data_IF_936159067970
#
_entry.id   IF_936159067970
#
_cell.length_a   1.000
_cell.length_b   1.000
_cell.length_c   1.000
_cell.angle_alpha   90.00
_cell.angle_beta   90.00
_cell.angle_gamma   90.00
#
_symmetry.space_group_name_H-M   'P 1'
#
loop_
_entity.id
_entity.type
_entity.pdbx_description
1 polymer ?
#
# COMPACT_ATOMS: atom_id res chain seq x y z
N UNK A 1 -18.88 34.20 99.60
CA UNK A 1 -19.61 33.15 99.30
C UNK A 1 -20.14 33.01 98.53
N UNK A 2 -19.61 32.60 96.97
CA UNK A 2 -20.75 32.72 95.87
C UNK A 2 -19.47 31.98 95.22
N UNK A 3 -19.73 30.14 94.87
CA UNK A 3 -19.01 29.67 94.29
C UNK A 3 -19.94 29.90 92.64
N UNK A 4 -19.47 30.09 91.52
CA UNK A 4 -19.92 30.10 90.13
C UNK A 4 -19.23 29.30 89.43
N UNK A 5 -20.07 27.82 89.31
CA UNK A 5 -19.91 26.41 88.29
C UNK A 5 -20.09 27.63 86.97
N UNK A 6 -19.35 27.57 86.19
CA UNK A 6 -19.52 27.31 84.54
C UNK A 6 -19.40 26.12 84.14
N UNK A 7 -19.78 25.50 83.71
CA UNK A 7 -19.88 24.15 82.83
C UNK A 7 -20.46 24.53 81.35
N UNK A 8 -19.23 24.77 80.58
CA UNK A 8 -19.63 25.03 79.05
C UNK A 8 -19.56 23.55 79.03
N UNK A 9 -20.86 23.92 78.25
CA UNK A 9 -21.97 22.46 77.63
C UNK A 9 -21.46 23.07 76.50
N UNK A 10 -20.41 22.24 75.41
CA UNK A 10 -20.61 21.96 73.77
C UNK A 10 -21.36 20.91 73.25
N UNK A 11 -22.13 21.86 72.41
CA UNK A 11 -23.72 20.79 72.33
C UNK A 11 -22.49 19.72 71.01
N UNK A 12 -23.20 18.19 71.38
CA UNK A 12 -22.57 17.04 70.40
C UNK A 12 -22.01 17.19 68.98
N UNK A 13 -22.86 18.15 68.25
CA UNK A 13 -23.16 18.42 66.93
C UNK A 13 -21.63 19.25 66.20
N UNK A 14 -21.32 19.93 66.97
CA UNK A 14 -20.14 20.68 66.95
C UNK A 14 -18.38 19.74 66.76
N UNK A 15 -18.68 18.62 66.68
CA UNK A 15 -17.26 17.75 66.59
C UNK A 15 -17.35 18.11 65.09
N UNK A 16 -16.23 18.46 64.33
CA UNK A 16 -16.05 18.70 63.26
C UNK A 16 -15.76 16.93 62.42
N UNK A 17 -16.67 16.37 62.05
CA UNK A 17 -15.84 15.26 61.21
C UNK A 17 -14.84 15.60 60.67
N UNK A 18 -13.65 15.14 60.77
CA UNK A 18 -12.66 14.87 60.18
C UNK A 18 -13.08 13.79 58.85
N UNK A 19 -12.99 14.82 57.71
CA UNK A 19 -13.24 13.53 56.54
C UNK A 19 -12.22 12.82 56.58
N UNK A 20 -11.78 11.56 56.88
CA UNK A 20 -10.73 11.12 56.93
C UNK A 20 -10.54 10.93 55.03
N UNK A 21 -9.76 11.53 54.38
CA UNK A 21 -9.54 11.38 52.90
C UNK A 21 -9.01 10.21 52.60
N UNK A 22 -9.11 9.27 51.94
CA UNK A 22 -9.16 8.30 51.89
C UNK A 22 -7.48 8.49 51.00
N UNK A 23 -6.86 8.32 52.43
CA UNK A 23 -5.19 8.09 52.12
C UNK A 23 -4.98 6.59 51.43
N UNK A 24 -4.60 6.72 50.35
CA UNK A 24 -4.06 4.98 49.17
C UNK A 24 -3.31 4.94 49.83
N UNK A 25 -3.36 3.87 50.53
CA UNK A 25 -2.40 2.92 51.56
C UNK A 25 -1.72 1.90 50.43
N UNK A 26 -0.58 3.07 49.94
CA UNK A 26 0.35 2.42 48.99
C UNK A 26 1.45 0.91 49.43
N UNK A 27 1.43 1.00 50.01
CA UNK A 27 2.20 -0.56 51.29
C UNK A 27 0.77 -1.46 50.62
N UNK A 28 -0.40 -1.50 50.54
CA UNK A 28 -1.27 -2.66 50.34
C UNK A 28 -1.22 -3.11 48.71
N UNK A 29 -0.85 -1.97 48.11
CA UNK A 29 -0.50 -2.11 46.21
C UNK A 29 0.95 -2.77 46.20
N UNK A 30 2.13 -2.21 47.01
CA UNK A 30 3.71 -3.16 46.98
C UNK A 30 3.03 -4.95 47.35
N UNK A 31 2.57 -4.85 48.48
CA UNK A 31 1.75 -6.41 49.34
C UNK A 31 1.32 -6.97 47.94
N UNK A 32 0.40 -6.82 47.12
CA UNK A 32 0.15 -7.36 46.42
C UNK A 32 0.44 -8.15 45.19
N UNK A 33 1.51 -6.93 44.57
CA UNK A 33 2.03 -7.13 43.47
C UNK A 33 3.11 -8.19 43.90
N UNK A 34 3.93 -8.05 44.93
CA UNK A 34 4.94 -9.02 45.66
C UNK A 34 4.09 -10.14 45.53
N UNK A 35 3.23 -10.46 46.12
CA UNK A 35 2.37 -11.61 46.03
C UNK A 35 2.44 -12.03 44.55
N UNK A 36 1.58 -11.51 43.73
CA UNK A 36 1.12 -12.15 42.22
C UNK A 36 2.27 -11.64 41.17
N UNK A 37 3.65 -11.30 41.31
CA UNK A 37 4.81 -10.86 40.41
C UNK A 37 4.91 -12.16 39.59
N UNK A 38 4.74 -13.40 39.66
CA UNK A 38 4.71 -14.51 38.36
C UNK A 38 3.34 -14.17 37.57
N UNK A 39 2.63 -14.08 38.31
CA UNK A 39 1.04 -13.88 37.10
C UNK A 39 1.29 -12.62 36.72
N UNK A 40 1.92 -11.73 36.88
CA UNK A 40 2.15 -9.80 36.58
C UNK A 40 3.29 -10.45 35.38
N UNK A 41 4.24 -11.49 35.22
CA UNK A 41 5.19 -11.17 34.91
C UNK A 41 5.23 -11.96 33.55
N UNK A 42 3.76 -13.12 33.78
CA UNK A 42 3.52 -13.97 32.92
C UNK A 42 2.72 -13.61 31.64
N UNK A 43 1.42 -12.16 32.13
CA UNK A 43 0.52 -11.39 31.86
C UNK A 43 1.88 -10.70 30.88
N UNK A 44 2.55 -9.76 31.12
CA UNK A 44 3.46 -8.98 30.62
C UNK A 44 4.09 -9.72 29.44
N UNK A 45 5.32 -11.25 30.01
CA UNK A 45 5.65 -11.89 28.87
C UNK A 45 4.56 -12.36 27.35
N UNK A 46 3.57 -12.70 28.01
CA UNK A 46 2.54 -13.17 26.58
C UNK A 46 2.09 -11.86 26.02
N UNK A 47 1.59 -10.96 26.64
CA UNK A 47 1.34 -9.63 26.13
C UNK A 47 2.53 -9.47 25.12
N UNK A 48 4.03 -9.14 25.52
CA UNK A 48 4.78 -8.94 24.87
C UNK A 48 5.36 -9.68 23.62
N UNK A 49 4.94 -10.94 23.91
CA UNK A 49 5.31 -11.80 22.92
C UNK A 49 4.26 -11.57 22.08
N UNK A 50 3.08 -11.63 22.19
CA UNK A 50 1.88 -12.04 20.93
C UNK A 50 2.10 -10.37 20.26
N UNK A 51 1.91 -9.20 21.17
CA UNK A 51 2.33 -8.20 20.74
C UNK A 51 3.60 -7.86 19.31
N UNK A 52 4.81 -8.30 20.08
CA UNK A 52 6.09 -8.75 18.80
C UNK A 52 5.91 -9.87 17.59
N UNK A 53 4.99 -10.88 17.92
CA UNK A 53 4.21 -11.69 16.84
C UNK A 53 3.26 -10.94 15.86
N UNK A 54 2.47 -10.26 16.46
CA UNK A 54 1.42 -9.51 15.60
C UNK A 54 2.56 -8.16 14.50
N UNK A 55 3.58 -7.67 15.05
CA UNK A 55 4.13 -6.83 14.55
C UNK A 55 4.57 -7.07 13.75
N UNK A 56 5.41 -8.71 13.57
CA UNK A 56 6.11 -9.35 12.76
C UNK A 56 5.69 -9.85 11.21
N UNK A 57 4.32 -10.06 11.79
CA UNK A 57 3.04 -10.03 10.27
C UNK A 57 2.84 -9.17 9.74
N UNK A 58 2.47 -7.88 10.66
CA UNK A 58 1.81 -6.87 9.82
C UNK A 58 3.41 -6.27 8.46
N UNK A 59 2.92 -6.64 7.52
CA UNK A 59 3.86 -6.04 6.32
C UNK A 59 3.72 -4.42 6.45
N UNK A 60 4.78 -3.47 6.43
CA UNK A 60 4.77 -2.26 6.10
C UNK A 60 3.95 -1.53 5.30
N UNK A 61 2.87 -0.58 5.44
CA UNK A 61 2.57 0.14 4.25
C UNK A 61 2.89 1.30 3.96
N UNK A 62 3.51 1.52 2.67
CA UNK A 62 3.76 2.86 2.34
C UNK A 62 3.23 3.58 1.56
N UNK A 63 2.97 4.90 2.08
CA UNK A 63 1.92 5.74 1.12
C UNK A 63 2.49 6.89 0.38
N UNK A 64 2.40 7.13 -0.93
CA UNK A 64 3.33 8.16 -1.84
C UNK A 64 2.23 8.98 -2.01
N UNK A 65 2.53 10.33 -1.98
CA UNK A 65 1.68 11.24 -2.41
C UNK A 65 2.12 12.18 -3.26
N UNK A 66 1.74 12.36 -4.85
CA UNK A 66 1.88 13.13 -5.96
C UNK A 66 1.07 14.42 -5.91
N UNK A 67 1.21 15.49 -6.24
CA UNK A 67 0.59 16.74 -6.34
C UNK A 67 1.31 17.17 -8.11
N UNK A 68 -0.46 17.84 -8.63
CA UNK A 68 -0.51 18.48 -9.75
C UNK A 68 -0.79 19.46 -10.04
N UNK A 69 -0.75 20.82 -10.70
CA UNK A 69 -1.24 21.45 -11.24
C UNK A 69 -2.01 21.76 -12.10
N UNK A 70 -3.38 21.79 -11.78
CA UNK A 70 -4.17 21.87 -13.28
C UNK A 70 -4.10 23.33 -13.46
N UNK A 71 -3.72 23.51 -14.70
CA UNK A 71 -4.01 25.18 -15.61
C UNK A 71 -5.38 24.92 -16.15
N UNK A 72 -5.81 25.54 -15.57
CA UNK A 72 -7.63 25.94 -15.85
C UNK A 72 -8.44 26.69 -15.34
N UNK A 73 -9.20 27.71 -16.31
CA UNK A 73 -10.25 28.25 -15.86
C UNK A 73 -11.14 27.96 -15.50
N UNK A 74 -11.30 26.57 -15.02
CA UNK A 74 -12.55 25.66 -14.29
C UNK A 74 -12.99 26.30 -13.05
N UNK A 75 -11.93 26.99 -12.10
CA UNK A 75 -11.78 27.09 -10.46
C UNK A 75 -12.77 28.30 -10.71
N UNK A 76 -13.55 28.92 -11.33
CA UNK A 76 -13.64 30.36 -11.28
C UNK A 76 -15.25 30.32 -11.68
N UNK A 77 -16.17 29.40 -11.56
CA UNK A 77 -17.95 29.04 -11.51
C UNK A 77 -17.98 29.26 -10.51
N UNK A 78 -17.47 30.27 -9.63
CA UNK A 78 -18.27 30.82 -8.52
C UNK A 78 -18.76 32.26 -8.45
N UNK A 79 -20.13 32.65 -9.37
CA UNK A 79 -20.72 34.01 -8.95
C UNK A 79 -20.09 34.60 -10.53
N UNK A 80 -20.78 35.06 -10.96
CA UNK A 80 -20.46 35.99 -12.84
C UNK A 80 -22.32 35.03 -13.30
N UNK A 81 -23.26 36.04 -13.53
CA UNK A 81 -23.93 35.77 -14.38
C UNK A 81 -23.23 36.11 -15.75
N UNK A 82 -22.99 34.61 -16.57
CA UNK A 82 -23.43 34.93 -17.87
C UNK A 82 -24.82 34.26 -18.79
N UNK A 83 -25.79 35.10 -18.47
CA UNK A 83 -27.06 34.49 -19.10
C UNK A 83 -26.63 34.69 -20.89
N UNK A 84 -26.23 33.18 -21.08
CA UNK A 84 -26.28 33.20 -22.51
C UNK A 84 -27.40 32.24 -23.01
N UNK A 85 -27.57 31.72 -24.05
CA UNK A 85 -28.62 31.02 -24.42
C UNK A 85 -28.01 29.17 -24.17
N UNK A 86 -26.96 29.02 -24.27
CA UNK A 86 -26.50 28.08 -24.12
C UNK A 86 -24.59 27.40 -22.56
N UNK A 87 -25.97 27.68 -21.37
CA UNK A 87 -24.98 27.44 -20.51
C UNK A 87 -24.04 25.98 -20.96
N UNK A 88 -22.54 26.83 -21.16
CA UNK A 88 -21.22 25.93 -20.63
C UNK A 88 -21.19 25.68 -19.63
N UNK A 89 -21.64 24.54 -19.12
CA UNK A 89 -21.27 23.46 -17.78
C UNK A 89 -19.87 23.76 -18.21
N UNK A 90 -19.03 24.36 -16.77
CA UNK A 90 -17.92 23.75 -16.87
C UNK A 90 -17.35 22.56 -17.22
N UNK A 91 -16.78 22.08 -18.55
CA UNK A 91 -16.38 21.01 -19.16
C UNK A 91 -15.55 19.43 -18.43
N UNK A 92 -15.10 20.44 -17.60
CA UNK A 92 -14.32 19.20 -16.26
C UNK A 92 -15.04 19.60 -14.83
N UNK A 93 -15.51 18.89 -14.31
CA UNK A 93 -15.87 19.47 -12.99
C UNK A 93 -14.82 18.86 -12.37
N UNK A 94 -14.38 18.68 -10.88
CA UNK A 94 -13.65 18.16 -9.90
C UNK A 94 -13.64 16.62 -10.28
N UNK A 95 -14.68 16.16 -9.94
CA UNK A 95 -14.42 14.82 -10.49
C UNK A 95 -14.66 13.65 -11.34
N UNK A 96 -14.68 14.84 -12.50
CA UNK A 96 -14.31 14.49 -14.04
C UNK A 96 -12.32 14.34 -14.21
N UNK A 97 -11.56 14.83 -13.41
CA UNK A 97 -10.30 14.89 -13.43
C UNK A 97 -9.90 13.50 -12.42
N UNK A 98 -10.99 13.32 -11.68
CA UNK A 98 -10.68 11.93 -10.93
C UNK A 98 -10.66 10.33 -11.86
N UNK A 99 -12.20 10.82 -12.01
CA UNK A 99 -12.39 9.33 -13.15
C UNK A 99 -11.62 9.15 -14.40
N UNK A 100 -10.91 10.68 -14.66
CA UNK A 100 -10.02 10.37 -16.45
C UNK A 100 -8.76 10.12 -15.56
N UNK A 101 -8.08 10.02 -14.71
CA UNK A 101 -7.09 9.42 -14.23
C UNK A 101 -7.37 7.84 -13.92
N UNK A 102 -8.40 7.75 -13.39
CA UNK A 102 -8.69 6.18 -12.95
C UNK A 102 -9.55 5.79 -14.33
N UNK A 103 -9.36 5.93 -15.72
CA UNK A 103 -9.59 5.91 -16.86
C UNK A 103 -8.53 4.55 -16.95
N UNK A 104 -9.04 3.10 -17.51
CA UNK A 104 -8.72 2.08 -17.55
C UNK A 104 -7.53 2.38 -18.58
N UNK A 105 -7.42 3.03 -19.87
CA UNK A 105 -6.69 3.77 -20.59
C UNK A 105 -5.28 4.26 -20.23
N UNK A 106 -5.64 5.02 -19.21
CA UNK A 106 -4.18 5.50 -18.21
C UNK A 106 -3.39 4.17 -17.91
N UNK A 107 -4.37 3.71 -16.94
CA UNK A 107 -3.82 2.46 -16.20
C UNK A 107 -3.21 1.46 -17.12
N UNK A 108 -3.95 0.96 -18.19
CA UNK A 108 -3.15 -0.21 -19.19
C UNK A 108 -1.96 0.75 -19.38
N UNK A 109 -1.97 1.72 -20.04
CA UNK A 109 -0.85 2.26 -20.90
C UNK A 109 0.45 1.94 -19.82
N UNK A 110 0.15 2.80 -18.19
CA UNK A 110 0.99 2.60 -16.92
C UNK A 110 1.68 1.34 -17.00
N UNK A 111 0.79 0.32 -16.70
CA UNK A 111 0.58 -1.10 -16.66
C UNK A 111 1.68 -1.89 -17.27
N UNK A 112 1.64 -1.47 -18.99
CA UNK A 112 2.49 -1.63 -19.58
C UNK A 112 3.86 -0.97 -19.94
N UNK A 113 4.20 -0.02 -19.82
CA UNK A 113 4.78 0.63 -19.84
C UNK A 113 6.43 0.70 -18.88
N UNK A 114 5.44 0.54 -17.55
CA UNK A 114 6.34 0.27 -16.18
C UNK A 114 6.49 -1.54 -16.17
N UNK A 115 5.78 -2.28 -17.39
CA UNK A 115 5.71 -3.79 -17.16
C UNK A 115 5.27 -4.51 -15.61
N UNK A 116 4.47 -3.79 -14.89
CA UNK A 116 3.48 -4.06 -13.43
C UNK A 116 2.66 -5.76 -13.71
N UNK A 117 2.64 -5.98 -14.98
CA UNK A 117 2.20 -7.50 -14.82
C UNK A 117 3.32 -8.75 -14.70
N UNK A 118 4.40 -8.51 -14.28
CA UNK A 118 5.81 -8.58 -15.06
C UNK A 118 6.56 -8.95 -13.27
N UNK A 119 7.11 -10.02 -12.69
CA UNK A 119 7.00 -9.93 -11.59
C UNK A 119 8.23 -10.94 -11.04
N UNK A 120 9.56 -10.51 -11.07
CA UNK A 120 10.88 -11.43 -11.16
C UNK A 120 11.35 -11.36 -9.54
N UNK A 121 11.81 -12.76 -8.84
CA UNK A 121 11.45 -12.66 -7.88
C UNK A 121 12.74 -12.26 -7.12
N UNK A 122 13.61 -12.07 -7.84
CA UNK A 122 15.04 -11.18 -7.58
C UNK A 122 14.91 -9.91 -8.44
N UNK A 123 15.50 -9.14 -7.99
CA UNK A 123 15.48 -7.30 -8.56
C UNK A 123 16.91 -8.02 -9.73
N UNK A 124 18.10 -8.65 -9.70
CA UNK A 124 19.31 -8.97 -10.28
C UNK A 124 18.81 -9.69 -11.68
N UNK A 125 17.46 -10.26 -12.08
CA UNK A 125 17.38 -10.96 -12.76
C UNK A 125 16.19 -10.35 -13.56
N UNK A 126 15.91 -9.40 -13.30
CA UNK A 126 15.11 -7.69 -14.44
C UNK A 126 15.74 -8.14 -15.49
N UNK A 127 16.75 -7.80 -15.88
CA UNK A 127 17.42 -7.96 -17.03
C UNK A 127 17.33 -9.48 -18.06
N UNK A 128 17.00 -10.72 -17.65
CA UNK A 128 17.15 -11.66 -18.83
C UNK A 128 15.22 -11.58 -18.96
N UNK A 129 14.46 -10.27 -18.74
CA UNK A 129 13.15 -10.33 -18.98
C UNK A 129 12.89 -9.23 -20.41
N UNK A 130 13.91 -8.64 -20.86
CA UNK A 130 14.39 -7.50 -21.75
C UNK A 130 13.78 -8.23 -22.92
N UNK A 131 12.20 -7.39 -23.33
CA UNK A 131 11.88 -7.25 -24.36
C UNK A 131 10.19 -8.24 -24.29
N UNK A 132 10.16 -8.99 -22.62
CA UNK A 132 9.05 -10.08 -22.37
C UNK A 132 7.41 -8.51 -23.13
N UNK A 133 7.06 -9.17 -23.70
CA UNK A 133 5.47 -8.97 -24.26
C UNK A 133 4.57 -9.72 -23.61
N UNK A 134 2.98 -9.46 -22.95
CA UNK A 134 1.96 -10.09 -22.85
C UNK A 134 1.33 -10.31 -24.37
N UNK A 135 0.67 -11.24 -24.43
CA UNK A 135 -0.14 -11.27 -25.59
C UNK A 135 -1.22 -12.44 -25.06
N UNK A 136 -2.24 -11.80 -26.16
CA UNK A 136 -3.99 -12.47 -26.07
C UNK A 136 -3.92 -13.27 -25.51
N UNK A 137 -5.24 -14.27 -24.06
CA UNK A 137 -4.85 -15.88 -23.43
C UNK A 137 -3.53 -15.85 -22.74
N UNK A 138 -2.94 -14.78 -22.40
CA UNK A 138 -1.82 -14.85 -21.24
C UNK A 138 -2.20 -15.73 -20.02
N UNK A 139 -1.91 -16.90 -19.37
CA UNK A 139 -1.98 -17.19 -18.41
C UNK A 139 -0.95 -16.79 -16.99
N UNK A 140 -1.90 -16.16 -16.23
CA UNK A 140 -1.91 -15.62 -14.98
C UNK A 140 -1.10 -16.61 -13.99
N UNK A 141 0.31 -16.75 -13.31
CA UNK A 141 0.66 -17.72 -12.55
C UNK A 141 2.95 -17.76 -12.06
N UNK A 142 3.06 -18.19 -11.57
CA UNK A 142 4.40 -18.47 -10.97
C UNK A 142 5.18 -19.39 -11.94
N UNK A 143 5.97 -19.17 -12.37
CA UNK A 143 6.88 -19.65 -12.93
C UNK A 143 8.26 -19.56 -13.25
N UNK A 144 9.07 -20.63 -13.83
CA UNK A 144 10.15 -20.96 -13.33
C UNK A 144 10.92 -21.16 -14.64
N UNK A 145 12.10 -20.54 -15.47
CA UNK A 145 12.84 -20.81 -16.41
C UNK A 145 14.03 -21.04 -15.68
N UNK A 146 14.17 -22.43 -16.36
CA UNK A 146 15.71 -22.89 -16.02
C UNK A 146 16.48 -23.08 -17.60
N UNK A 147 17.84 -23.75 -17.29
CA UNK A 147 18.75 -23.63 -18.33
C UNK A 147 19.95 -25.02 -17.76
N UNK A 148 20.37 -25.77 -18.85
CA UNK A 148 20.90 -27.02 -18.66
C UNK A 148 22.29 -26.50 -18.14
N UNK A 149 23.41 -27.18 -17.93
CA UNK A 149 24.57 -27.24 -17.64
C UNK A 149 25.45 -26.50 -19.01
N UNK A 150 24.87 -26.88 -19.97
CA UNK A 150 25.69 -26.13 -20.75
C UNK A 150 24.86 -24.78 -21.63
N UNK A 151 23.97 -24.73 -21.26
CA UNK A 151 23.57 -23.23 -21.65
C UNK A 151 22.75 -23.51 -22.96
N UNK A 152 22.63 -24.29 -23.18
CA UNK A 152 21.74 -24.75 -24.78
C UNK A 152 20.18 -25.22 -24.85
N UNK A 153 19.94 -25.82 -23.74
CA UNK A 153 18.54 -25.59 -23.24
C UNK A 153 18.00 -25.15 -22.23
N UNK A 154 16.85 -24.63 -22.31
CA UNK A 154 15.64 -23.68 -21.38
C UNK A 154 14.47 -25.21 -21.01
N UNK A 155 14.07 -24.46 -19.82
CA UNK A 155 13.27 -25.31 -19.53
C UNK A 155 12.34 -24.15 -18.67
N UNK A 156 10.81 -24.57 -19.10
CA UNK A 156 9.85 -23.50 -17.92
C UNK A 156 8.82 -24.63 -17.75
N UNK A 157 9.07 -24.39 -16.60
CA UNK A 157 7.99 -25.21 -15.34
C UNK A 157 7.31 -23.82 -14.82
N UNK A 158 5.31 -24.72 -14.27
CA UNK A 158 4.68 -23.94 -13.49
C UNK A 158 5.44 -23.98 -11.74
N UNK A 159 5.04 -23.38 -10.79
CA UNK A 159 5.31 -23.06 -9.27
C UNK A 159 5.71 -24.54 -8.86
N UNK A 160 4.77 -25.76 -9.28
CA UNK A 160 3.99 -26.77 -8.91
C UNK A 160 5.36 -28.14 -9.82
N UNK A 161 6.26 -27.41 -10.15
CA UNK A 161 7.29 -28.39 -11.15
C UNK A 161 7.13 -28.54 -12.05
N UNK A 162 5.50 -28.34 -12.67
CA UNK A 162 5.19 -29.11 -14.23
C UNK A 162 5.31 -28.61 -15.42
N UNK A 163 6.66 -29.26 -15.72
CA UNK A 163 6.95 -28.32 -16.92
C UNK A 163 6.01 -28.66 -18.53
N UNK A 164 6.26 -26.84 -18.75
CA UNK A 164 5.20 -26.38 -19.82
C UNK A 164 5.61 -26.19 -20.86
N UNK A 165 7.40 -26.10 -21.11
CA UNK A 165 7.26 -25.49 -22.37
C UNK A 165 9.17 -26.23 -22.23
N UNK A 166 9.74 -26.58 -23.48
CA UNK A 166 11.18 -26.58 -23.48
C UNK A 166 12.00 -26.17 -25.28
N UNK A 167 13.09 -25.87 -25.00
CA UNK A 167 13.71 -25.13 -26.44
C UNK A 167 15.23 -25.04 -26.28
N UNK A 168 15.61 -24.28 -27.37
CA UNK A 168 16.87 -23.88 -27.26
C UNK A 168 17.00 -22.73 -26.73
N UNK A 169 17.55 -22.14 -26.05
CA UNK A 169 18.62 -20.99 -25.66
C UNK A 169 18.67 -19.88 -26.72
N UNK A 170 18.03 -18.68 -26.67
CA UNK A 170 17.77 -17.72 -27.56
C UNK A 170 16.55 -17.90 -28.72
N UNK A 171 15.50 -19.05 -28.43
CA UNK A 171 14.01 -19.07 -28.95
C UNK A 171 13.12 -18.24 -28.16
N UNK A 172 11.96 -17.99 -29.00
CA UNK A 172 10.85 -17.60 -28.23
C UNK A 172 10.33 -18.30 -26.84
N UNK A 173 10.28 -17.93 -25.75
CA UNK A 173 9.84 -18.61 -24.70
C UNK A 173 8.63 -18.16 -24.28
N UNK A 174 7.64 -19.01 -23.74
CA UNK A 174 6.38 -18.67 -23.01
C UNK A 174 4.83 -18.42 -24.34
N UNK A 175 5.34 -18.86 -25.10
CA UNK A 175 4.54 -19.00 -26.38
C UNK A 175 3.05 -19.61 -26.06
N UNK A 176 3.31 -20.93 -25.20
CA UNK A 176 2.07 -21.58 -24.63
C UNK A 176 1.39 -21.04 -24.20
N UNK A 177 1.96 -20.34 -23.48
CA UNK A 177 1.35 -19.36 -22.24
C UNK A 177 0.54 -17.94 -22.36
N UNK A 178 0.65 -17.48 -23.33
CA UNK A 178 -0.05 -16.03 -24.09
C UNK A 178 0.84 -14.98 -23.47
N UNK A 179 2.59 -15.37 -23.66
CA UNK A 179 3.69 -14.50 -23.70
C UNK A 179 4.87 -14.65 -24.55
N UNK A 180 5.37 -13.82 -24.58
CA UNK A 180 6.69 -13.97 -25.16
C UNK A 180 7.93 -13.79 -25.15
N UNK A 181 9.20 -13.34 -25.09
CA UNK A 181 10.62 -13.64 -25.16
C UNK A 181 11.53 -13.68 -25.30
N UNK A 182 12.55 -12.86 -25.88
CA UNK A 182 13.62 -13.86 -26.37
C UNK A 182 14.83 -13.50 -25.02
N UNK A 183 15.04 -14.05 -24.25
CA UNK A 183 15.94 -14.35 -23.24
C UNK A 183 17.72 -14.33 -24.24
N UNK A 184 18.17 -12.90 -23.62
CA UNK A 184 20.29 -13.64 -24.42
C UNK A 184 20.58 -14.06 -23.63
N UNK A 185 21.08 -14.82 -24.38
CA UNK A 185 21.93 -16.45 -23.68
C UNK A 185 23.03 -15.99 -22.40
N UNK A 186 23.70 -14.77 -22.93
CA UNK A 186 24.81 -14.30 -21.56
C UNK A 186 24.02 -14.20 -20.29
N UNK A 187 22.66 -13.53 -20.37
CA UNK A 187 22.36 -13.28 -19.38
C UNK A 187 21.58 -14.44 -18.66
N UNK A 188 21.13 -15.61 -19.38
CA UNK A 188 20.83 -16.61 -18.21
C UNK A 188 22.22 -17.27 -17.82
N UNK A 189 22.52 -17.82 -18.25
CA UNK A 189 23.72 -18.75 -18.22
C UNK A 189 23.69 -19.98 -17.61
N UNK A 190 24.61 -20.75 -17.65
CA UNK A 190 24.11 -22.05 -17.28
C UNK A 190 23.82 -22.59 -15.79
N UNK A 191 23.19 -23.36 -15.88
CA UNK A 191 23.00 -24.23 -14.47
C UNK A 191 21.57 -23.17 -13.90
N UNK A 192 21.17 -21.87 -14.29
CA UNK A 192 20.43 -20.81 -14.10
C UNK A 192 18.89 -21.57 -13.79
N UNK A 193 18.20 -20.91 -12.47
CA UNK A 193 17.13 -20.81 -12.24
C UNK A 193 16.30 -19.21 -12.08
N UNK A 194 15.51 -19.18 -13.13
CA UNK A 194 15.01 -17.55 -12.56
C UNK A 194 13.55 -17.79 -12.67
N UNK A 195 12.96 -17.57 -11.41
CA UNK A 195 12.05 -17.55 -10.59
C UNK A 195 11.04 -16.32 -10.94
N UNK A 196 9.97 -16.36 -11.65
CA UNK A 196 8.93 -15.08 -11.89
C UNK A 196 7.15 -15.65 -11.90
N UNK A 197 6.95 -14.12 -11.68
CA UNK A 197 5.36 -14.34 -11.10
C UNK A 197 4.70 -13.44 -12.93
N UNK A 198 3.51 -14.03 -13.38
CA UNK A 198 2.88 -13.09 -14.54
C UNK A 198 1.55 -12.74 -13.94
N UNK A 199 1.40 -12.00 -14.11
CA UNK A 199 -0.29 -11.76 -14.01
C UNK A 199 -0.76 -10.69 -15.04
N UNK A 200 -2.20 -11.05 -14.90
CA UNK A 200 -2.67 -10.56 -16.34
C UNK A 200 -2.67 -8.89 -16.36
N UNK A 201 -2.01 -8.22 -17.35
CA UNK A 201 -2.19 -6.80 -17.06
C UNK A 201 -3.53 -5.78 -17.19
N UNK A 202 -4.67 -6.49 -17.21
CA UNK A 202 -5.98 -6.02 -16.91
C UNK A 202 -6.11 -6.07 -15.66
N UNK A 203 -6.18 -7.19 -14.58
CA UNK A 203 -6.15 -7.58 -13.49
C UNK A 203 -4.90 -6.34 -12.85
N UNK A 204 -3.88 -6.02 -12.82
CA UNK A 204 -3.25 -5.14 -12.39
C UNK A 204 -3.82 -3.71 -12.75
N UNK A 205 -3.90 -3.71 -13.71
CA UNK A 205 -4.65 -2.20 -13.82
C UNK A 205 -6.20 -2.08 -13.21
N UNK A 206 -7.13 -3.22 -13.11
CA UNK A 206 -8.04 -2.79 -12.10
C UNK A 206 -7.72 -2.88 -10.50
N UNK A 207 -6.79 -4.11 -10.41
CA UNK A 207 -6.28 -3.48 -8.65
C UNK A 207 -5.22 -2.22 -8.30
N UNK A 208 -4.95 -1.48 -9.46
CA UNK A 208 -4.39 -0.10 -9.81
C UNK A 208 -5.32 0.97 -9.22
N UNK A 209 -6.46 1.14 -10.08
CA UNK A 209 -7.78 2.34 -10.11
C UNK A 209 -8.38 1.92 -8.80
N UNK A 210 -8.11 0.77 -8.17
CA UNK A 210 -8.77 0.64 -6.77
C UNK A 210 -7.68 1.31 -5.83
N UNK A 211 -6.83 1.14 -5.74
CA UNK A 211 -5.74 1.17 -4.79
C UNK A 211 -5.37 3.04 -5.07
N UNK A 212 -5.23 3.48 -6.42
CA UNK A 212 -4.85 5.09 -6.32
C UNK A 212 -5.81 5.83 -5.76
N UNK A 213 -6.00 6.21 -4.79
CA UNK A 213 -7.20 7.97 -4.70
C UNK A 213 -6.70 9.24 -4.45
N UNK A 214 -7.15 9.63 -5.63
CA UNK A 214 -7.58 11.39 -6.28
C UNK A 214 -8.43 11.93 -5.46
N UNK A 215 -7.97 13.15 -4.97
CA UNK A 215 -8.79 14.23 -4.34
C UNK A 215 -7.99 15.63 -4.18
N UNK A 216 -9.30 16.46 -4.90
CA UNK A 216 -8.97 18.19 -5.30
C UNK A 216 -9.41 18.33 -4.19
N UNK A 217 -8.37 18.93 -3.24
CA UNK A 217 -9.23 20.07 -1.99
C UNK A 217 -9.96 21.19 -2.50
N UNK A 218 -11.13 21.36 -1.91
CA UNK A 218 -11.52 22.73 -2.24
C UNK A 218 -11.24 23.88 -1.78
N UNK A 219 -11.31 24.98 -3.66
CA UNK A 219 -10.64 25.99 -3.34
C UNK A 219 -8.83 25.89 -4.00
N UNK A 220 -8.52 24.45 -4.09
CA UNK A 220 -6.96 24.77 -4.63
C UNK A 220 -7.33 24.04 -5.96
N UNK A 221 -6.01 24.67 -6.52
CA UNK A 221 -5.78 23.76 -8.57
C UNK A 221 -4.74 22.68 -8.13
N UNK A 222 -4.63 22.26 -7.45
CA UNK A 222 -3.78 20.82 -7.16
C UNK A 222 -4.69 20.03 -6.79
N UNK A 223 -4.18 18.91 -7.87
CA UNK A 223 -5.08 17.47 -7.87
C UNK A 223 -3.88 16.74 -6.79
N UNK A 224 -4.28 16.32 -5.61
CA UNK A 224 -3.84 15.06 -5.05
C UNK A 224 -3.69 13.80 -5.29
N UNK A 225 -2.65 12.89 -5.24
CA UNK A 225 -2.85 11.40 -6.22
C UNK A 225 -2.29 10.78 -5.33
N UNK A 226 -2.58 9.45 -3.88
CA UNK A 226 -2.04 9.21 -2.97
C UNK A 226 -2.94 7.98 -3.41
N UNK A 227 -1.26 7.07 -3.42
CA UNK A 227 -1.25 5.34 -4.07
C UNK A 227 -0.18 4.68 -2.41
N UNK A 228 -0.73 3.18 -1.96
CA UNK A 228 -0.50 2.46 -0.68
C UNK A 228 0.15 1.68 -1.50
N UNK A 229 1.10 1.17 -0.69
CA UNK A 229 1.88 -0.01 -1.22
C UNK A 229 2.78 -0.46 -0.58
N UNK A 230 3.51 -1.71 -0.49
CA UNK A 230 4.63 -2.56 0.87
C UNK A 230 6.37 -1.94 0.23
N UNK A 231 6.13 -1.27 -1.24
CA UNK A 231 7.58 -0.82 -1.55
C UNK A 231 7.70 0.50 -2.07
N UNK A 232 8.37 1.30 -1.33
CA UNK A 232 8.01 2.53 -1.25
C UNK A 232 8.74 3.61 -2.78
N UNK A 233 9.65 2.51 -3.45
CA UNK A 233 10.45 3.09 -4.49
C UNK A 233 9.17 2.88 -5.54
N UNK A 234 9.31 1.56 -5.72
CA UNK A 234 7.92 0.87 -6.72
C UNK A 234 6.65 1.86 -6.95
N UNK A 235 6.30 2.33 -5.35
CA UNK A 235 4.73 2.64 -5.36
C UNK A 235 5.53 4.55 -6.01
N UNK A 236 6.42 5.16 -5.69
CA UNK A 236 6.24 6.10 -6.33
C UNK A 236 6.37 6.04 -7.76
N UNK A 237 7.40 4.85 -8.13
CA UNK A 237 7.35 5.17 -9.48
C UNK A 237 6.32 4.78 -10.18
N UNK A 238 5.04 4.07 -9.96
CA UNK A 238 4.21 3.73 -10.73
C UNK A 238 2.95 5.27 -10.40
N UNK A 239 2.97 5.88 -9.36
CA UNK A 239 2.54 7.29 -9.38
C UNK A 239 2.84 8.06 -10.13
N UNK A 240 4.86 8.39 -10.62
CA UNK A 240 4.91 9.15 -10.80
C UNK A 240 4.58 8.94 -12.48
N UNK A 241 4.57 7.60 -12.87
CA UNK A 241 4.16 6.63 -14.77
C UNK A 241 2.17 7.16 -14.69
N UNK A 242 1.40 7.06 -13.51
CA UNK A 242 0.34 7.91 -13.90
C UNK A 242 0.21 8.86 -13.69
N UNK A 243 1.17 10.13 -13.32
CA UNK A 243 0.88 11.24 -13.31
C UNK A 243 1.55 11.85 -14.87
N UNK A 244 2.65 11.11 -15.31
CA UNK A 244 3.32 11.35 -16.59
C UNK A 244 1.99 11.26 -17.69
N UNK A 245 1.72 9.63 -17.20
CA UNK A 245 0.34 9.30 -18.81
C UNK A 245 -0.67 10.04 -18.79
N UNK A 246 -1.24 10.65 -17.39
CA UNK A 246 -2.15 11.58 -17.56
C UNK A 246 -2.01 12.97 -18.14
N UNK A 247 -0.61 13.41 -18.21
CA UNK A 247 -0.35 14.62 -18.45
C UNK A 247 -0.05 14.74 -19.80
N UNK A 248 0.49 13.82 -20.64
CA UNK A 248 0.18 13.36 -21.78
C UNK A 248 -0.84 13.20 -22.67
N UNK A 249 -1.85 12.59 -22.02
CA UNK A 249 -3.41 12.17 -22.06
C UNK A 249 -3.89 13.55 -22.26
N UNK A 250 -3.91 14.95 -21.25
CA UNK A 250 -4.93 15.68 -21.22
C UNK A 250 -4.29 16.93 -22.00
N UNK A 251 -2.85 16.57 -22.51
CA UNK A 251 -1.99 17.79 -23.00
C UNK A 251 -2.52 17.59 -24.53
N UNK A 252 -3.16 15.97 -25.18
CA UNK A 252 -3.68 16.06 -26.68
C UNK A 252 -4.48 16.60 -26.71
#
# INVERSE_FOLDING_TARGET
>A
NAVAYGQNYQPAWAQPSSMDEPTVSWSRYFSAIKRYKWLILLVVLAGTGIGFGVTQFMAPAYQTTGQMWISGDVVRSGGGNTQGPIEGQPLVTPGAWADLIKSSAIMDNVVRKLSLYLWPQFAKDSAVFAGFQPRPGLRSGTYALSTDASNTHYMLATKDGKVVERGLVGDSVGRTLGFGWKPASYVLGPSRVVPFTVVNPRDVSTGLISRVEVTLPQNSQFLKLTLAGTNPQRTAMILNGIMREFVATAGE
#
